data_IF_859190394710
#
_entry.id   IF_859190394710
#
_cell.length_a   1.000
_cell.length_b   1.000
_cell.length_c   1.000
_cell.angle_alpha   90.00
_cell.angle_beta   90.00
_cell.angle_gamma   90.00
#
_symmetry.space_group_name_H-M   'P 1'
#
loop_
_entity.id
_entity.type
_entity.pdbx_description
1 polymer ?
#
# COMPACT_ATOMS: atom_id res chain seq x y z
N UNK A 1 5.59 -9.56 -0.92
CA UNK A 1 6.98 -9.73 -1.72
C UNK A 1 7.45 -10.93 -1.21
N UNK A 2 7.79 -12.23 -2.15
CA UNK A 2 8.76 -13.02 -1.26
C UNK A 2 10.65 -12.28 -1.62
N UNK A 3 10.84 -12.29 -0.24
CA UNK A 3 12.12 -11.24 0.30
C UNK A 3 12.85 -12.11 1.30
N UNK A 4 14.25 -12.14 1.35
CA UNK A 4 15.40 -12.58 2.47
C UNK A 4 15.57 -11.13 3.48
N UNK A 5 14.98 -10.70 4.33
CA UNK A 5 16.13 -10.13 5.19
C UNK A 5 17.15 -9.26 5.38
N UNK A 6 17.53 -8.65 4.94
CA UNK A 6 18.80 -8.48 4.96
C UNK A 6 19.05 -7.89 6.31
N UNK A 7 18.52 -6.58 6.84
CA UNK A 7 19.17 -5.85 7.68
C UNK A 7 18.01 -4.76 8.34
N UNK A 8 17.66 -4.19 8.99
CA UNK A 8 16.77 -3.51 9.59
C UNK A 8 15.26 -3.74 9.44
N UNK A 9 14.63 -2.85 7.80
CA UNK A 9 13.69 -3.02 7.05
C UNK A 9 13.63 -3.04 5.91
N UNK A 10 15.59 -3.21 5.50
CA UNK A 10 15.76 -3.39 4.34
C UNK A 10 15.47 -5.03 3.51
N UNK A 11 14.91 -5.27 2.44
CA UNK A 11 14.66 -6.90 2.36
C UNK A 11 15.08 -7.06 1.07
N UNK A 12 16.00 -7.67 0.84
CA UNK A 12 16.23 -8.27 -0.45
C UNK A 12 14.91 -8.97 -1.55
N UNK A 13 14.70 -8.68 -2.62
CA UNK A 13 13.40 -9.19 -2.94
C UNK A 13 14.27 -10.02 -4.21
N UNK A 14 13.22 -11.09 -4.28
CA UNK A 14 13.73 -12.50 -5.00
C UNK A 14 12.15 -12.84 -5.56
N UNK A 15 10.65 -12.44 -5.12
CA UNK A 15 9.89 -12.25 -6.68
C UNK A 15 8.49 -11.15 -5.59
N UNK A 16 8.05 -10.66 -6.82
CA UNK A 16 6.74 -10.12 -6.64
C UNK A 16 5.95 -10.79 -7.02
N UNK A 17 4.35 -10.88 -6.79
CA UNK A 17 3.09 -10.66 -7.17
C UNK A 17 2.39 -9.82 -7.22
N UNK A 18 1.44 -9.65 -7.83
CA UNK A 18 0.39 -8.90 -8.21
C UNK A 18 -0.83 -9.26 -7.66
N UNK A 19 -1.02 -8.28 -7.03
CA UNK A 19 -2.49 -8.76 -5.96
C UNK A 19 -2.51 -10.37 -5.52
N UNK A 20 -1.81 -11.10 -5.55
CA UNK A 20 -2.06 -12.50 -5.37
C UNK A 20 -3.14 -12.65 -4.03
N UNK A 21 -3.72 -13.91 -4.20
CA UNK A 21 -4.68 -14.60 -3.82
C UNK A 21 -4.41 -15.26 -1.99
N UNK A 22 -4.94 -15.27 -1.11
CA UNK A 22 -4.50 -15.15 -0.08
C UNK A 22 -3.65 -16.74 0.48
N UNK A 23 -3.75 -17.42 -0.54
CA UNK A 23 -2.94 -18.93 -0.78
C UNK A 23 -1.96 -19.12 -1.35
N UNK A 24 -1.80 -17.75 -2.00
CA UNK A 24 -0.47 -17.79 -3.25
C UNK A 24 0.05 -16.55 -2.22
N UNK A 25 0.09 -15.69 -1.62
CA UNK A 25 0.58 -14.70 -0.94
C UNK A 25 2.00 -15.06 -0.44
N UNK A 26 3.39 -14.72 -0.74
CA UNK A 26 4.21 -15.20 -0.36
C UNK A 26 4.92 -14.48 0.86
N UNK A 27 4.31 -13.63 1.17
CA UNK A 27 4.52 -12.93 2.77
C UNK A 27 3.25 -12.39 3.14
N UNK A 28 3.24 -11.23 4.67
CA UNK A 28 2.18 -10.51 4.72
C UNK A 28 3.03 -8.96 4.45
N UNK A 29 4.08 -8.94 3.18
CA UNK A 29 5.06 -7.61 3.22
C UNK A 29 3.94 -7.38 1.72
N UNK A 30 3.29 -5.96 2.19
CA UNK A 30 2.46 -5.82 0.78
C UNK A 30 3.77 -4.08 0.26
N UNK A 31 3.61 -4.41 -1.41
CA UNK A 31 3.71 -3.32 -2.44
C UNK A 31 3.40 -2.03 -2.09
N UNK A 32 3.41 -1.29 -1.12
CA UNK A 32 3.25 0.14 -1.53
C UNK A 32 3.63 0.96 -2.61
N UNK A 33 2.83 1.72 -3.03
CA UNK A 33 2.92 2.87 -4.44
C UNK A 33 3.79 4.06 -4.27
N UNK A 34 5.11 3.68 -4.10
CA UNK A 34 6.85 4.07 -3.58
C UNK A 34 7.72 3.37 -4.47
N UNK A 35 8.06 4.25 -5.07
CA UNK A 35 9.31 3.41 -5.80
C UNK A 35 10.43 4.26 -6.25
N UNK A 36 11.36 4.09 -6.59
CA UNK A 36 12.80 4.17 -6.38
C UNK A 36 13.41 3.19 -7.91
N UNK A 37 13.20 3.27 -9.13
CA UNK A 37 13.17 2.40 -9.96
C UNK A 37 14.66 2.90 -11.23
N UNK A 38 15.46 1.84 -11.59
CA UNK A 38 16.40 2.15 -12.84
C UNK A 38 15.69 2.33 -13.45
N UNK A 39 16.29 3.26 -14.56
CA UNK A 39 15.81 3.39 -16.22
C UNK A 39 15.36 2.39 -16.80
N UNK A 40 16.27 0.70 -16.35
CA UNK A 40 16.15 -0.01 -17.19
C UNK A 40 14.71 -0.84 -17.53
N UNK A 41 13.94 0.17 -16.25
CA UNK A 41 12.76 -0.82 -16.24
C UNK A 41 11.87 -0.38 -17.11
N UNK A 42 11.80 0.72 -18.31
CA UNK A 42 11.46 1.56 -19.37
C UNK A 42 11.73 0.28 -20.55
N UNK A 43 12.60 0.38 -20.87
CA UNK A 43 12.99 -1.33 -22.00
C UNK A 43 12.17 -2.63 -21.56
N UNK A 44 12.18 -2.51 -20.27
CA UNK A 44 11.51 -4.18 -19.58
C UNK A 44 9.55 -3.74 -20.01
N UNK A 45 9.08 -2.48 -19.74
CA UNK A 45 7.92 -2.27 -19.60
C UNK A 45 7.72 -1.99 -21.22
N UNK A 46 8.47 -1.78 -22.16
CA UNK A 46 7.94 -1.57 -23.67
C UNK A 46 7.85 -2.85 -24.27
N UNK A 47 8.40 -4.31 -23.61
CA UNK A 47 8.10 -5.34 -24.07
C UNK A 47 7.02 -6.47 -22.93
N UNK A 48 6.49 -5.55 -21.90
CA UNK A 48 5.33 -6.42 -21.14
C UNK A 48 4.31 -6.70 -21.59
N UNK A 49 3.92 -7.95 -21.44
CA UNK A 49 2.73 -8.43 -21.59
C UNK A 49 1.62 -7.99 -21.02
N UNK A 50 0.28 -7.99 -21.29
CA UNK A 50 -0.81 -7.59 -20.09
C UNK A 50 -0.66 -8.92 -19.46
N UNK A 51 -1.05 -8.24 -18.17
CA UNK A 51 -1.16 -9.34 -16.96
C UNK A 51 -2.58 -9.10 -16.05
N UNK A 52 -2.83 -9.33 -15.31
CA UNK A 52 -3.91 -9.24 -14.19
C UNK A 52 -4.70 -8.00 -14.34
N UNK A 53 -6.09 -8.88 -14.78
CA UNK A 53 -7.42 -7.26 -15.75
C UNK A 53 -6.95 -7.04 -17.15
N UNK A 54 -5.95 -7.57 -17.56
CA UNK A 54 -5.84 -7.24 -19.56
C UNK A 54 -4.62 -6.03 -19.36
N UNK A 55 -4.08 -5.50 -18.11
CA UNK A 55 -3.31 -4.15 -18.07
C UNK A 55 -1.74 -4.23 -17.91
N UNK A 56 -1.27 -3.76 -18.93
CA UNK A 56 0.20 -3.97 -18.30
C UNK A 56 0.85 -3.44 -17.14
N UNK A 57 1.16 -4.04 -15.98
CA UNK A 57 1.36 -4.24 -14.53
C UNK A 57 2.90 -4.37 -14.16
N UNK A 58 3.39 -3.01 -13.31
CA UNK A 58 4.50 -2.33 -12.87
C UNK A 58 4.72 -3.66 -12.32
N UNK A 59 4.43 -4.57 -11.60
CA UNK A 59 4.90 -5.43 -10.89
C UNK A 59 5.08 -6.75 -12.06
N UNK A 60 4.73 -6.72 -12.69
CA UNK A 60 5.17 -7.75 -13.62
C UNK A 60 6.40 -6.99 -14.23
N UNK A 61 6.91 -6.38 -14.40
CA UNK A 61 7.84 -5.83 -15.16
C UNK A 61 8.89 -5.50 -13.67
N UNK A 62 8.36 -5.32 -12.78
CA UNK A 62 9.17 -5.29 -11.53
C UNK A 62 10.04 -6.44 -10.98
N UNK A 63 9.08 -7.58 -11.09
CA UNK A 63 9.55 -8.99 -11.35
C UNK A 63 11.15 -9.38 -12.06
N UNK A 64 10.33 -8.82 -13.34
CA UNK A 64 11.55 -9.33 -14.48
C UNK A 64 12.65 -8.93 -14.24
N UNK A 65 12.89 -7.12 -13.38
CA UNK A 65 14.04 -6.21 -13.23
C UNK A 65 14.86 -7.11 -12.50
N UNK A 66 13.99 -7.33 -10.70
CA UNK A 66 14.38 -7.92 -10.05
C UNK A 66 15.46 -9.71 -10.76
N UNK A 67 15.13 -9.84 -11.36
CA UNK A 67 16.21 -11.33 -12.20
C UNK A 67 17.19 -10.74 -12.88
N UNK A 68 16.67 -9.08 -13.32
CA UNK A 68 18.63 -8.53 -13.93
C UNK A 68 19.25 -7.79 -13.17
N UNK A 69 19.08 -7.10 -11.84
CA UNK A 69 19.24 -6.71 -10.90
C UNK A 69 18.60 -6.67 -9.13
N UNK A 70 19.78 -6.33 -8.16
CA UNK A 70 19.52 -6.64 -7.66
C UNK A 70 18.37 -5.60 -6.74
N UNK A 71 17.24 -6.05 -6.37
CA UNK A 71 15.92 -5.30 -6.13
C UNK A 71 15.92 -5.35 -4.57
N UNK A 72 15.61 -4.21 -3.82
CA UNK A 72 14.89 -4.20 -2.00
C UNK A 72 13.90 -3.60 -2.11
N UNK A 73 13.13 -4.08 -0.96
CA UNK A 73 11.74 -3.55 -0.31
C UNK A 73 12.19 -2.90 1.30
N UNK A 74 11.85 -1.84 1.74
CA UNK A 74 11.87 -1.08 2.74
C UNK A 74 10.63 -1.06 3.22
N UNK A 75 10.70 -1.80 4.48
CA UNK A 75 9.31 -1.83 5.30
C UNK A 75 9.19 -0.57 5.94
N UNK A 76 8.29 0.36 5.45
CA UNK A 76 7.82 1.40 5.74
C UNK A 76 7.26 1.71 7.58
N UNK A 77 7.33 2.40 8.21
CA UNK A 77 6.62 2.55 9.53
C UNK A 77 5.95 3.61 8.94
N UNK A 78 4.62 3.68 9.38
CA UNK A 78 3.58 4.70 9.48
C UNK A 78 2.36 4.12 9.25
N UNK A 79 1.37 5.34 9.43
CA UNK A 79 -0.14 4.87 9.03
C UNK A 79 -0.42 4.68 7.67
N UNK A 80 -0.92 3.29 7.15
CA UNK A 80 -0.84 3.71 5.52
C UNK A 80 -2.78 4.22 5.88
N UNK A 81 -3.72 5.01 4.70
CA UNK A 81 -4.81 4.98 4.89
C UNK A 81 -5.07 4.66 3.26
N UNK A 82 -6.07 3.95 2.76
CA UNK A 82 -6.38 3.45 1.65
C UNK A 82 -7.65 4.36 1.06
N UNK A 83 -7.13 5.35 0.64
CA UNK A 83 -8.57 6.58 0.00
C UNK A 83 -8.76 5.84 -1.49
N UNK A 84 -8.44 4.76 -1.47
CA UNK A 84 -9.34 4.07 -3.11
C UNK A 84 -10.65 3.42 -2.41
N UNK A 85 -10.06 2.96 -0.85
CA UNK A 85 -11.55 2.36 -0.41
C UNK A 85 -12.32 3.38 0.29
N UNK A 86 -13.72 3.02 0.20
CA UNK A 86 -14.73 3.98 0.91
C UNK A 86 -14.41 3.86 1.85
N UNK A 87 -14.25 3.19 2.69
CA UNK A 87 -14.10 3.08 4.58
C UNK A 87 -12.98 3.68 4.41
N UNK A 88 -11.43 3.22 4.06
CA UNK A 88 -10.46 3.83 4.32
C UNK A 88 -10.64 5.49 4.02
N UNK A 89 -11.24 6.06 3.13
CA UNK A 89 -11.13 7.04 2.98
C UNK A 89 -11.75 7.94 3.60
N UNK A 90 -13.01 7.57 4.77
CA UNK A 90 -13.59 7.78 5.88
C UNK A 90 -12.68 8.21 6.83
N UNK A 91 -11.99 6.99 7.09
CA UNK A 91 -11.02 6.69 8.58
C UNK A 91 -9.96 7.75 8.37
N UNK A 92 -8.99 7.97 7.40
CA UNK A 92 -8.57 8.85 6.92
C UNK A 92 -9.31 10.48 6.99
N UNK A 93 -9.96 11.21 6.63
CA UNK A 93 -10.80 11.83 6.41
C UNK A 93 -10.82 12.10 8.41
N UNK A 94 -11.48 11.38 8.88
CA UNK A 94 -11.87 11.66 10.41
C UNK A 94 -10.45 11.85 11.27
N UNK A 95 -9.62 10.97 11.00
CA UNK A 95 -8.14 11.09 11.62
C UNK A 95 -7.43 12.41 10.98
N UNK A 96 -7.67 12.60 10.23
CA UNK A 96 -6.54 14.18 9.42
C UNK A 96 -7.34 15.31 10.14
N UNK A 97 -8.85 15.27 10.23
CA UNK A 97 -10.10 16.27 11.05
C UNK A 97 -9.44 17.01 12.51
N UNK A 98 -9.22 15.37 13.13
CA UNK A 98 -8.84 15.26 14.54
C UNK A 98 -7.18 15.97 14.96
N UNK A 99 -6.63 15.59 13.97
CA UNK A 99 -5.05 16.04 13.55
C UNK A 99 -4.79 17.33 13.65
N UNK A 100 -5.71 18.29 12.98
CA UNK A 100 -5.50 19.35 12.71
C UNK A 100 -6.38 20.50 13.97
N UNK A 101 -5.41 21.74 14.42
CA UNK A 101 -5.25 22.22 15.14
C UNK A 101 -6.43 23.34 14.77
N UNK A 102 -7.76 23.78 15.90
CA UNK A 102 -8.78 24.36 15.80
C UNK A 102 -9.46 23.77 15.20
N UNK A 103 -9.51 22.57 14.09
CA UNK A 103 -11.04 22.00 14.30
C UNK A 103 -11.14 20.85 15.04
N UNK A 104 -10.15 20.29 15.55
CA UNK A 104 -9.91 19.24 16.70
C UNK A 104 -11.13 19.13 17.53
N UNK A 105 -11.03 19.86 18.24
CA UNK A 105 -12.07 19.65 19.52
C UNK A 105 -13.72 19.99 18.85
N UNK A 106 -13.84 21.20 18.06
CA UNK A 106 -15.45 21.25 17.60
C UNK A 106 -15.50 20.14 17.04
N UNK A 107 -14.78 19.11 16.40
CA UNK A 107 -15.21 17.83 15.24
C UNK A 107 -15.13 16.66 16.22
N UNK A 108 -14.22 16.80 17.39
CA UNK A 108 -14.43 15.46 18.16
C UNK A 108 -15.75 15.35 19.00
N UNK A 109 -15.98 16.44 19.41
CA UNK A 109 -17.68 16.82 20.03
C UNK A 109 -18.51 16.41 19.09
N UNK A 110 -18.70 17.13 17.92
CA UNK A 110 -19.60 16.51 17.00
C UNK A 110 -19.72 14.87 16.56
N UNK A 111 -18.62 13.87 16.72
CA UNK A 111 -18.39 12.25 16.46
C UNK A 111 -19.04 11.99 17.78
N UNK A 112 -18.68 12.46 19.07
CA UNK A 112 -19.13 11.88 20.23
C UNK A 112 -20.47 12.12 20.28
N UNK A 113 -21.44 12.90 19.43
CA UNK A 113 -22.72 13.60 19.40
C UNK A 113 -23.58 12.46 18.43
N UNK A 114 -23.07 12.11 17.42
CA UNK A 114 -23.49 11.13 16.63
C UNK A 114 -23.15 9.98 17.65
N UNK A 115 -22.42 9.08 17.89
CA UNK A 115 -22.13 8.05 18.56
C UNK A 115 -23.22 7.66 19.59
N UNK A 116 -23.37 9.04 20.22
CA UNK A 116 -24.56 8.76 21.51
C UNK A 116 -25.76 8.78 20.92
N UNK A 117 -26.00 9.04 19.82
CA UNK A 117 -27.33 8.94 18.98
C UNK A 117 -27.48 7.80 19.02
N UNK A 118 -26.42 7.29 18.07
CA UNK A 118 -26.79 5.20 17.39
C UNK A 118 -26.48 4.55 18.24
N UNK A 119 -26.00 4.62 19.46
CA UNK A 119 -25.98 3.45 20.81
C UNK A 119 -27.08 4.15 21.33
N UNK A 120 -28.07 4.84 21.41
CA UNK A 120 -29.71 4.92 21.97
C UNK A 120 -30.75 4.25 20.89
N UNK A 121 -30.10 3.61 19.79
CA UNK A 121 -31.48 3.49 18.48
C UNK A 121 -30.80 2.06 18.21
N UNK A 122 -29.82 1.42 19.48
CA UNK A 122 -29.80 0.10 19.51
C UNK A 122 -30.08 -0.78 20.46
#
# INVERSE_FOLDING_TARGET
IKGMHIEDRIYKVRDLIEKPSIDEAPSNIAILGRYIISPRIFDILEHTAPGKGGEIQLTDALKELAQKEAMYAYNFEGRRYDVGDKLGFLEATVEFALKREGLRDEFLEYLKNILAKEDKDI
#
